data_IF_470774227902
#
_entry.id   IF_470774227902
#
_cell.length_a   1.000
_cell.length_b   1.000
_cell.length_c   1.000
_cell.angle_alpha   90.00
_cell.angle_beta   90.00
_cell.angle_gamma   90.00
#
_symmetry.space_group_name_H-M   'P 1'
#
loop_
_entity.id
_entity.type
_entity.pdbx_description
1 polymer ?
#
# COMPACT_ATOMS: atom_id res chain seq x y z
N UNK A 1 -78.78 -3.85 -46.65
CA UNK A 1 -77.86 -3.27 -46.19
C UNK A 1 -77.39 -2.87 -44.83
N UNK A 2 -78.67 -2.53 -44.02
CA UNK A 2 -78.32 -2.18 -42.67
C UNK A 2 -77.70 -3.19 -41.67
N UNK A 3 -77.73 -4.24 -42.05
CA UNK A 3 -76.92 -5.39 -40.93
C UNK A 3 -75.45 -5.72 -41.20
N UNK A 4 -74.94 -5.54 -42.77
CA UNK A 4 -73.42 -5.48 -42.58
C UNK A 4 -72.75 -4.34 -42.13
N UNK A 5 -73.58 -3.27 -42.52
CA UNK A 5 -73.08 -1.89 -41.27
C UNK A 5 -72.88 -2.21 -40.34
N UNK A 6 -73.80 -2.32 -39.60
CA UNK A 6 -73.83 -3.02 -38.60
C UNK A 6 -72.44 -3.82 -37.60
N UNK A 7 -72.61 -5.32 -39.18
CA UNK A 7 -71.52 -5.86 -38.16
C UNK A 7 -70.11 -5.51 -38.76
N UNK A 8 -69.99 -4.76 -39.71
CA UNK A 8 -68.36 -3.89 -40.05
C UNK A 8 -68.47 -2.52 -38.72
N UNK A 9 -69.17 -1.78 -38.52
CA UNK A 9 -69.02 -0.72 -37.25
C UNK A 9 -68.83 -1.82 -35.94
N UNK A 10 -69.08 -2.86 -35.72
CA UNK A 10 -68.79 -3.96 -34.57
C UNK A 10 -67.05 -3.81 -34.77
N UNK A 11 -66.87 -4.85 -35.81
CA UNK A 11 -65.77 -5.25 -35.93
C UNK A 11 -64.43 -3.80 -35.59
N UNK A 12 -64.67 -3.04 -36.27
CA UNK A 12 -63.80 -1.27 -36.39
C UNK A 12 -63.89 -1.33 -34.78
N UNK A 13 -65.21 -1.45 -34.04
CA UNK A 13 -65.07 -1.33 -32.43
C UNK A 13 -63.89 -1.92 -31.86
N UNK A 14 -64.06 -3.06 -32.01
CA UNK A 14 -63.08 -4.28 -31.36
C UNK A 14 -61.64 -3.87 -32.19
N UNK A 15 -62.09 -3.59 -32.79
CA UNK A 15 -60.22 -3.73 -33.67
C UNK A 15 -59.89 -2.14 -32.96
N UNK A 16 -60.53 -0.90 -32.84
CA UNK A 16 -59.80 0.17 -31.87
C UNK A 16 -59.53 -0.08 -30.57
N UNK A 17 -60.51 -0.75 -30.16
CA UNK A 17 -60.59 -1.43 -28.31
C UNK A 17 -59.04 -2.18 -28.12
N UNK A 18 -58.99 -2.78 -29.24
CA UNK A 18 -57.46 -3.61 -28.91
C UNK A 18 -56.20 -2.86 -29.08
N UNK A 19 -56.53 -2.42 -30.46
CA UNK A 19 -55.36 -1.34 -31.06
C UNK A 19 -54.93 0.07 -29.66
N UNK A 20 -55.76 0.54 -29.27
CA UNK A 20 -56.20 1.37 -28.02
C UNK A 20 -55.71 0.61 -27.07
N UNK A 21 -55.61 -0.66 -26.27
CA UNK A 21 -55.40 -1.04 -25.19
C UNK A 21 -53.95 -1.72 -25.64
N UNK A 22 -53.50 -1.97 -26.79
CA UNK A 22 -52.05 -2.52 -27.04
C UNK A 22 -51.25 -1.56 -26.77
N UNK A 23 -51.51 -0.07 -27.58
CA UNK A 23 -50.88 1.14 -27.52
C UNK A 23 -50.52 1.52 -26.41
N UNK A 24 -51.40 1.79 -25.06
CA UNK A 24 -51.38 2.17 -23.88
C UNK A 24 -50.61 1.32 -22.78
N UNK A 25 -50.82 -0.36 -23.01
CA UNK A 25 -50.02 -0.74 -22.63
C UNK A 25 -48.09 -1.28 -22.92
N UNK A 26 -47.77 -0.79 -23.95
CA UNK A 26 -46.75 -0.01 -24.98
C UNK A 26 -46.31 1.40 -24.57
N UNK A 27 -46.55 2.26 -24.34
CA UNK A 27 -46.57 3.52 -24.29
C UNK A 27 -46.57 4.21 -22.71
N UNK A 28 -47.16 2.75 -22.23
CA UNK A 28 -46.89 3.26 -20.73
C UNK A 28 -45.12 3.68 -20.39
N UNK A 29 -44.69 4.72 -19.45
CA UNK A 29 -43.81 5.62 -19.57
C UNK A 29 -43.38 5.26 -17.86
N UNK A 30 -42.86 3.88 -17.08
CA UNK A 30 -42.34 3.66 -15.80
C UNK A 30 -41.71 4.65 -15.72
N UNK A 31 -41.62 5.39 -14.98
CA UNK A 31 -40.75 6.98 -14.32
C UNK A 31 -40.43 5.98 -12.62
N UNK A 32 -39.30 5.42 -12.78
CA UNK A 32 -38.58 5.41 -11.15
C UNK A 32 -38.48 6.58 -10.88
N UNK A 33 -38.77 7.39 -10.25
CA UNK A 33 -38.43 8.16 -9.50
C UNK A 33 -38.06 7.85 -8.06
N UNK A 34 -36.81 8.47 -7.35
CA UNK A 34 -36.54 8.54 -6.48
C UNK A 34 -35.19 7.25 -5.92
N UNK A 35 -34.73 6.93 -7.32
CA UNK A 35 -33.44 6.16 -7.61
C UNK A 35 -32.21 6.64 -6.86
N UNK A 36 -31.96 6.49 -6.01
CA UNK A 36 -30.56 6.98 -5.46
C UNK A 36 -29.47 6.08 -5.59
N UNK A 37 -28.21 6.25 -6.57
CA UNK A 37 -27.14 5.51 -6.54
C UNK A 37 -25.89 6.37 -5.71
N UNK A 38 -26.32 6.25 -4.46
CA UNK A 38 -24.66 6.21 -3.71
C UNK A 38 -23.60 5.44 -3.82
N UNK A 39 -23.02 5.93 -4.91
CA UNK A 39 -21.68 5.36 -4.94
C UNK A 39 -20.86 5.39 -3.47
N UNK A 40 -20.47 4.96 -3.13
CA UNK A 40 -18.84 4.61 -1.77
C UNK A 40 -17.67 4.93 -2.40
N UNK A 41 -16.52 5.89 -1.36
CA UNK A 41 -15.27 5.66 -1.97
C UNK A 41 -14.25 4.58 -1.16
N UNK A 42 -13.33 4.48 -1.63
CA UNK A 42 -11.71 4.43 -1.09
C UNK A 42 -11.15 5.38 -0.94
N UNK A 43 -10.52 5.85 -0.39
CA UNK A 43 -9.82 7.17 -0.08
C UNK A 43 -8.08 6.49 1.17
N UNK A 44 -7.52 6.57 0.40
CA UNK A 44 -6.06 6.05 1.01
C UNK A 44 -5.04 6.81 2.00
N UNK A 45 -4.94 6.87 2.67
CA UNK A 45 -3.94 8.39 3.87
C UNK A 45 -3.17 7.82 4.29
N UNK A 46 -1.72 8.57 4.00
CA UNK A 46 -0.21 7.73 4.76
C UNK A 46 0.01 8.95 5.23
N UNK A 47 0.41 8.75 6.70
CA UNK A 47 0.88 9.64 7.68
C UNK A 47 2.47 9.24 8.54
N UNK A 48 3.29 9.89 8.52
CA UNK A 48 4.38 9.39 9.96
C UNK A 48 4.26 10.20 10.82
N UNK A 49 5.17 10.54 11.71
CA UNK A 49 5.48 11.29 12.86
C UNK A 49 5.12 12.53 12.73
N UNK A 50 5.74 13.22 11.71
CA UNK A 50 6.57 14.18 11.18
C UNK A 50 5.20 15.04 10.66
N UNK A 51 4.60 14.31 9.66
CA UNK A 51 3.16 14.48 8.72
C UNK A 51 1.81 13.83 9.66
N UNK A 52 1.01 15.35 9.34
CA UNK A 52 -0.66 15.64 9.71
C UNK A 52 -1.77 15.62 8.69
N UNK A 53 -1.72 14.47 7.60
CA UNK A 53 -2.74 14.57 7.04
C UNK A 53 -2.55 14.78 5.39
N UNK A 54 -1.43 14.12 4.93
CA UNK A 54 -1.34 14.31 3.20
C UNK A 54 -1.74 13.22 2.32
N UNK A 55 -3.41 13.13 1.84
CA UNK A 55 -3.06 12.33 0.54
C UNK A 55 -1.62 11.80 -0.09
N UNK A 56 -1.39 10.85 0.33
CA UNK A 56 -0.06 10.16 -0.19
C UNK A 56 -0.45 8.47 -0.13
N UNK A 57 0.08 8.28 -1.70
CA UNK A 57 0.23 6.83 -1.92
C UNK A 57 1.60 5.79 -1.47
N UNK A 58 2.83 6.90 -0.96
CA UNK A 58 4.23 6.52 -1.24
C UNK A 58 4.72 6.67 0.16
N UNK A 59 5.44 5.94 1.19
CA UNK A 59 5.89 5.95 2.24
C UNK A 59 7.26 5.70 2.35
N UNK A 60 8.27 7.17 2.44
CA UNK A 60 9.48 6.65 2.31
C UNK A 60 10.58 6.71 3.40
N UNK A 61 11.41 5.71 3.78
CA UNK A 61 12.43 5.76 4.36
C UNK A 61 13.87 5.64 4.02
N UNK A 62 14.72 7.05 4.84
CA UNK A 62 16.06 6.80 4.11
C UNK A 62 16.64 6.87 5.10
N UNK A 63 18.46 5.72 4.95
CA UNK A 63 19.14 5.23 5.74
C UNK A 63 20.36 5.69 5.67
N UNK A 64 20.84 7.00 6.01
CA UNK A 64 21.95 7.33 5.93
C UNK A 64 23.26 8.06 6.58
N UNK A 65 24.37 7.77 6.82
CA UNK A 65 25.37 8.01 7.91
C UNK A 65 25.14 6.77 8.55
N UNK A 66 25.14 5.93 8.36
CA UNK A 66 25.45 4.56 9.51
C UNK A 66 26.40 3.92 9.90
N UNK A 67 26.98 3.69 10.88
CA UNK A 67 28.25 2.92 11.09
C UNK A 67 28.15 1.67 11.35
N UNK A 68 28.79 0.74 11.64
CA UNK A 68 28.47 -0.75 11.91
C UNK A 68 28.30 -0.87 13.27
N UNK A 69 27.23 -1.32 13.46
CA UNK A 69 26.65 -1.24 14.99
C UNK A 69 25.21 -0.30 15.22
N UNK A 70 25.05 0.39 14.36
CA UNK A 70 23.87 1.38 14.60
C UNK A 70 22.36 0.44 13.99
N UNK A 71 21.47 0.86 14.73
CA UNK A 71 20.26 0.06 14.76
C UNK A 71 19.19 1.65 15.34
N UNK A 72 18.17 1.45 14.59
CA UNK A 72 16.85 2.14 15.19
C UNK A 72 15.87 1.58 15.14
N UNK A 73 14.55 2.28 15.07
CA UNK A 73 13.67 1.87 14.84
C UNK A 73 12.24 3.06 15.02
N UNK A 74 11.08 2.56 15.35
CA UNK A 74 9.99 3.37 15.39
C UNK A 74 9.36 4.34 14.40
N UNK A 75 10.03 4.14 13.47
CA UNK A 75 9.39 5.09 12.02
C UNK A 75 8.00 3.90 11.85
N UNK A 76 7.04 4.55 11.86
CA UNK A 76 5.63 4.11 11.73
C UNK A 76 5.25 4.65 10.76
N UNK A 77 4.67 4.07 9.91
CA UNK A 77 3.52 4.68 8.96
C UNK A 77 2.42 4.00 9.47
N UNK A 78 1.32 5.23 9.27
CA UNK A 78 0.02 5.17 9.66
C UNK A 78 -0.64 5.14 8.51
N UNK A 79 -1.31 3.93 8.20
CA UNK A 79 -2.54 3.74 7.01
C UNK A 79 -3.74 4.45 7.50
N UNK A 80 -4.82 5.39 6.84
CA UNK A 80 -5.99 5.68 7.06
C UNK A 80 -6.96 4.99 5.81
N UNK A 81 -7.73 4.40 6.21
CA UNK A 81 -8.92 4.67 4.73
C UNK A 81 -10.21 5.72 5.75
N UNK A 82 -9.96 6.73 4.80
CA UNK A 82 -10.96 7.65 4.80
C UNK A 82 -12.16 7.68 3.99
N UNK A 83 -12.02 6.69 3.50
CA UNK A 83 -13.37 6.35 2.69
C UNK A 83 -14.75 5.28 3.46
N UNK A 84 -15.72 5.68 2.63
CA UNK A 84 -16.92 4.89 3.12
C UNK A 84 -16.85 3.51 2.74
N UNK A 85 -16.24 3.04 2.02
CA UNK A 85 -16.26 1.32 1.97
C UNK A 85 -14.81 0.90 2.28
N UNK A 86 -15.27 -0.82 2.88
CA UNK A 86 -14.02 -1.45 3.44
C UNK A 86 -13.27 -1.69 1.95
N UNK A 87 -12.23 -2.14 2.35
CA UNK A 87 -10.87 -2.61 1.29
C UNK A 87 -9.65 -3.29 2.16
N UNK A 88 -9.01 -3.62 1.37
CA UNK A 88 -7.62 -5.21 1.51
C UNK A 88 -6.19 -3.97 0.98
N UNK A 89 -5.53 -3.75 1.78
CA UNK A 89 -4.14 -3.18 1.98
C UNK A 89 -3.32 -3.91 0.67
N UNK A 90 -2.40 -3.90 0.73
CA UNK A 90 -1.48 -4.70 -0.51
C UNK A 90 -0.13 -3.27 -0.67
N UNK A 91 0.81 -4.18 -0.69
CA UNK A 91 2.15 -3.19 -1.57
C UNK A 91 2.50 -3.24 -2.44
N UNK A 92 2.17 -2.20 -3.69
CA UNK A 92 1.85 -2.86 -4.96
C UNK A 92 3.27 -2.36 -5.45
N UNK A 93 4.35 -1.75 -4.90
CA UNK A 93 5.42 -1.64 -5.24
C UNK A 93 6.32 -1.39 -3.63
N UNK A 94 7.54 -2.42 -4.24
CA UNK A 94 8.57 -1.77 -2.54
C UNK A 94 9.77 -1.52 -3.34
N UNK A 95 10.50 -0.53 -3.66
CA UNK A 95 11.29 0.32 -4.54
C UNK A 95 12.76 0.20 -3.13
N UNK A 96 14.12 -0.19 -3.59
CA UNK A 96 15.35 0.38 -2.75
C UNK A 96 16.12 0.83 -4.05
N UNK A 97 16.47 2.19 -3.26
CA UNK A 97 17.09 2.83 -4.11
C UNK A 97 19.11 3.09 -3.26
N UNK A 98 20.09 2.69 -3.77
CA UNK A 98 21.12 2.91 -2.95
C UNK A 98 21.77 4.08 -3.39
N UNK A 99 22.35 4.94 -3.00
CA UNK A 99 23.04 5.97 -3.70
C UNK A 99 25.17 6.08 -3.18
N UNK A 100 25.86 5.78 -3.59
CA UNK A 100 27.04 6.02 -3.05
C UNK A 100 27.51 7.35 -2.68
N UNK A 101 27.48 8.12 -1.71
CA UNK A 101 27.85 9.70 -1.12
C UNK A 101 29.33 9.41 -0.50
N UNK A 102 30.39 9.10 -1.53
CA UNK A 102 31.99 9.04 -1.25
C UNK A 102 32.28 10.68 -1.27
N UNK A 103 33.11 10.73 -0.45
CA UNK A 103 33.97 12.05 -0.19
C UNK A 103 34.88 11.66 0.49
N UNK A 104 35.74 11.57 -0.11
CA UNK A 104 37.15 11.35 -0.40
C UNK A 104 37.71 12.08 0.70
N UNK A 105 37.77 13.70 1.22
CA UNK A 105 37.78 14.14 2.08
C UNK A 105 37.56 13.96 3.18
N UNK A 106 36.69 12.79 3.51
CA UNK A 106 35.56 12.85 4.71
C UNK A 106 35.78 11.36 4.95
N UNK A 107 35.88 10.70 3.92
CA UNK A 107 35.52 8.93 3.43
C UNK A 107 36.69 8.34 3.21
N UNK A 108 38.00 8.91 3.64
CA UNK A 108 39.29 7.57 3.57
C UNK A 108 39.52 6.57 3.87
N UNK A 109 38.49 6.01 4.78
CA UNK A 109 38.81 4.57 4.85
C UNK A 109 38.06 3.42 4.38
N UNK A 110 36.89 4.30 3.82
CA UNK A 110 36.06 3.81 2.20
C UNK A 110 37.65 3.34 0.85
N UNK A 111 38.03 4.80 0.68
CA UNK A 111 38.67 4.83 -0.47
C UNK A 111 40.10 3.90 0.12
N UNK A 112 40.27 3.36 1.06
CA UNK A 112 41.82 2.59 1.00
C UNK A 112 41.02 1.09 1.05
N UNK A 113 39.39 0.45 0.55
CA UNK A 113 38.68 -0.87 0.75
C UNK A 113 38.37 -0.61 -0.50
N UNK A 114 37.79 0.19 -1.12
CA UNK A 114 36.71 0.85 -2.30
C UNK A 114 37.37 1.97 -2.76
N UNK A 115 37.71 1.66 -4.07
CA UNK A 115 38.25 2.82 -5.13
C UNK A 115 37.20 2.82 -5.97
N UNK A 116 35.58 1.99 -5.87
CA UNK A 116 34.65 2.88 -7.40
C UNK A 116 34.05 3.99 -6.65
N UNK A 117 34.19 5.24 -6.87
CA UNK A 117 33.66 6.44 -6.96
C UNK A 117 33.04 6.53 -7.91
N UNK A 118 32.31 5.54 -8.67
CA UNK A 118 31.60 6.05 -9.81
C UNK A 118 30.25 6.27 -9.96
N UNK A 119 29.86 5.42 -8.99
CA UNK A 119 27.91 5.36 -9.10
C UNK A 119 27.19 6.17 -7.81
N UNK A 120 26.98 7.48 -8.33
CA UNK A 120 26.60 8.35 -7.49
C UNK A 120 25.10 8.37 -7.42
N UNK A 121 24.32 6.96 -8.01
CA UNK A 121 22.87 7.18 -8.22
C UNK A 121 22.64 5.40 -8.73
N UNK A 122 22.55 5.00 -7.81
CA UNK A 122 22.14 3.03 -7.56
C UNK A 122 23.70 2.07 -7.00
N UNK A 123 24.43 3.30 -7.06
CA UNK A 123 25.94 2.34 -6.35
C UNK A 123 25.23 2.65 -4.92
N UNK A 124 26.65 1.97 -3.68
CA UNK A 124 26.50 2.11 -2.21
C UNK A 124 26.70 0.61 -1.94
N UNK A 125 27.03 0.05 -0.62
CA UNK A 125 26.85 -1.26 -0.38
C UNK A 125 25.78 -1.48 0.75
N UNK A 126 25.44 -0.11 1.05
CA UNK A 126 24.57 -0.12 2.83
C UNK A 126 23.49 -1.24 2.62
N UNK A 127 22.63 -0.63 1.41
CA UNK A 127 21.47 -1.74 1.05
C UNK A 127 21.68 -3.02 1.02
N UNK A 128 22.97 -3.43 0.86
CA UNK A 128 23.41 -5.01 0.86
C UNK A 128 23.57 -5.26 2.47
N UNK A 129 24.39 -4.33 2.93
CA UNK A 129 24.72 -4.84 4.34
C UNK A 129 23.52 -4.19 5.15
N UNK A 130 22.90 -3.77 5.54
CA UNK A 130 21.54 -3.27 6.04
C UNK A 130 20.30 -4.33 6.22
N UNK A 131 20.19 -4.72 7.69
CA UNK A 131 19.04 -5.52 7.80
C UNK A 131 17.90 -4.48 8.32
N UNK A 132 16.63 -5.17 7.88
CA UNK A 132 15.34 -4.68 7.88
C UNK A 132 14.30 -5.22 8.53
N UNK A 133 13.25 -5.22 9.49
CA UNK A 133 12.25 -5.71 9.52
C UNK A 133 11.13 -4.63 9.62
N UNK A 134 9.97 -5.65 8.95
CA UNK A 134 8.50 -4.84 8.45
C UNK A 134 7.44 -5.95 9.05
N UNK A 135 7.05 -5.03 10.11
CA UNK A 135 4.98 -5.54 9.92
C UNK A 135 4.67 -4.83 10.57
N UNK A 136 3.27 -5.37 10.68
CA UNK A 136 1.85 -4.67 10.66
C UNK A 136 1.78 -5.03 11.82
N UNK A 137 2.34 -3.43 12.55
CA UNK A 137 2.06 -3.15 13.87
C UNK A 137 0.28 -2.93 14.85
N UNK A 138 0.43 -4.06 15.79
CA UNK A 138 -1.09 -4.25 15.79
C UNK A 138 -1.32 -2.98 16.71
N UNK A 139 -0.22 -2.93 17.78
CA UNK A 139 -0.92 -1.63 18.57
C UNK A 139 0.40 -0.39 18.55
N UNK A 140 0.47 -0.46 17.18
CA UNK A 140 1.28 1.13 17.21
C UNK A 140 2.50 1.09 18.36
N UNK A 141 3.05 0.27 19.22
CA UNK A 141 3.70 0.44 20.03
C UNK A 141 5.33 0.62 19.52
N UNK A 142 5.28 -0.09 18.18
CA UNK A 142 6.65 -0.12 17.52
C UNK A 142 7.72 -0.86 17.97
N UNK A 143 7.15 -1.83 18.64
CA UNK A 143 8.46 -3.13 19.28
C UNK A 143 7.62 -4.09 18.34
N UNK A 144 8.48 -5.15 18.14
CA UNK A 144 8.57 -6.65 17.79
C UNK A 144 8.14 -7.75 19.25
N UNK A 145 7.00 -7.80 19.25
CA UNK A 145 6.19 -8.37 20.05
C UNK A 145 4.73 -8.89 20.42
N UNK A 146 3.79 -9.64 20.56
CA UNK A 146 2.70 -10.11 21.06
C UNK A 146 2.48 -8.57 22.54
N UNK A 147 2.09 -7.48 22.29
CA UNK A 147 2.19 -6.56 23.03
C UNK A 147 1.18 -6.95 24.03
N UNK A 148 2.10 -7.13 25.38
CA UNK A 148 1.27 -7.58 26.66
C UNK A 148 0.04 -8.60 26.85
N UNK A 149 -0.79 -9.02 25.60
CA UNK A 149 -1.85 -9.14 25.35
C UNK A 149 -2.34 -10.27 23.82
N UNK A 150 -3.40 -9.99 23.81
CA UNK A 150 -4.02 -11.13 22.91
C UNK A 150 -3.61 -10.54 21.26
N UNK A 151 -2.72 -9.74 21.17
CA UNK A 151 -2.56 -9.23 19.66
C UNK A 151 -1.25 -10.44 19.27
N UNK A 152 -1.55 -10.14 17.82
CA UNK A 152 -0.69 -11.16 17.29
C UNK A 152 -0.36 -10.08 16.50
N UNK A 153 1.04 -9.93 16.23
CA UNK A 153 1.79 -8.98 14.84
C UNK A 153 2.21 -9.76 14.06
N UNK A 154 1.89 -9.34 12.84
CA UNK A 154 1.95 -10.49 11.31
C UNK A 154 3.40 -9.65 10.62
N UNK A 155 4.38 -10.58 10.19
CA UNK A 155 5.77 -9.88 9.60
C UNK A 155 5.24 -10.01 8.39
N UNK A 156 5.50 -8.56 7.67
CA UNK A 156 5.80 -8.57 6.29
C UNK A 156 7.12 -8.73 5.83
N UNK A 157 8.07 -8.38 6.00
CA UNK A 157 9.73 -8.90 6.08
C UNK A 157 10.36 -8.90 7.66
N UNK A 158 10.72 -10.52 7.74
CA UNK A 158 11.53 -10.88 9.00
C UNK A 158 12.70 -10.57 9.05
N UNK A 159 12.97 -10.66 10.12
CA UNK A 159 14.62 -11.12 10.46
C UNK A 159 14.72 -11.78 10.99
N UNK A 160 15.69 -12.57 11.00
CA UNK A 160 15.95 -13.68 12.09
C UNK A 160 16.30 -13.52 13.61
N UNK A 161 16.48 -12.31 13.64
CA UNK A 161 16.93 -11.55 14.91
C UNK A 161 17.21 -10.25 14.53
N UNK A 162 16.34 -9.43 15.42
CA UNK A 162 16.89 -7.88 15.72
C UNK A 162 17.91 -7.52 16.39
N UNK A 163 19.34 -7.03 16.23
CA UNK A 163 20.17 -7.25 17.83
C UNK A 163 21.13 -8.18 17.92
N UNK A 164 21.44 -9.26 16.79
CA UNK A 164 22.46 -9.94 16.62
C UNK A 164 22.87 -10.08 15.82
N UNK A 165 23.89 -9.61 15.66
CA UNK A 165 25.73 -9.92 14.51
C UNK A 165 24.97 -11.56 13.55
N UNK A 166 24.42 -11.56 12.50
CA UNK A 166 25.52 -12.81 11.51
C UNK A 166 25.32 -11.96 10.42
N UNK A 167 25.99 -11.58 9.25
CA UNK A 167 25.86 -11.22 7.80
C UNK A 167 25.77 -13.05 7.11
N UNK A 168 24.59 -13.03 7.08
CA UNK A 168 24.23 -14.29 6.03
C UNK A 168 22.77 -14.65 6.11
N UNK A 169 21.68 -13.83 6.56
CA UNK A 169 20.64 -13.59 7.27
C UNK A 169 19.57 -13.39 6.38
N UNK A 170 18.37 -13.39 6.75
CA UNK A 170 16.65 -13.11 6.50
C UNK A 170 16.88 -11.90 6.74
N UNK A 171 16.04 -10.67 5.97
CA UNK A 171 15.94 -9.51 6.15
C UNK A 171 17.19 -8.29 5.45
N UNK A 172 18.26 -8.72 4.55
CA UNK A 172 18.96 -7.79 4.09
C UNK A 172 17.91 -6.50 3.03
N UNK A 173 18.18 -5.57 3.63
CA UNK A 173 17.40 -4.28 2.27
C UNK A 173 17.34 -4.43 1.40
N UNK A 174 18.16 -4.97 0.46
CA UNK A 174 18.54 -5.27 -1.03
C UNK A 174 17.77 -6.53 -1.37
N UNK A 175 17.31 -7.11 -0.33
CA UNK A 175 16.65 -8.56 -0.87
C UNK A 175 15.21 -8.44 -0.15
N UNK A 176 14.29 -7.05 -0.02
CA UNK A 176 12.97 -7.21 0.13
C UNK A 176 12.31 -7.10 -1.62
N UNK A 177 11.75 -7.90 -0.99
CA UNK A 177 10.55 -8.52 -2.17
C UNK A 177 10.01 -6.83 -2.82
N UNK A 178 9.88 -7.17 -4.38
CA UNK A 178 9.64 -5.70 -5.13
C UNK A 178 7.94 -5.46 -4.70
N UNK A 179 7.35 -6.19 -4.54
CA UNK A 179 5.77 -6.24 -3.73
C UNK A 179 4.86 -7.24 -2.59
N UNK A 180 4.56 -6.78 -2.23
CA UNK A 180 3.42 -7.69 -1.29
C UNK A 180 2.01 -7.74 -1.25
N UNK A 181 1.56 -8.41 -1.70
CA UNK A 181 -0.30 -9.38 -1.64
C UNK A 181 -0.62 -9.31 0.07
N UNK A 182 -0.44 -8.50 0.67
CA UNK A 182 -0.73 -8.87 2.02
C UNK A 182 -2.55 -9.04 2.25
N UNK A 183 -3.11 -8.83 1.26
CA UNK A 183 -4.62 -9.31 1.36
C UNK A 183 -5.10 -8.51 2.79
N UNK A 184 -5.01 -7.51 3.31
CA UNK A 184 -4.63 -7.03 4.95
C UNK A 184 -6.41 -6.11 4.79
N UNK A 185 -6.67 -6.48 5.52
CA UNK A 185 -8.90 -6.04 5.28
C UNK A 185 -8.34 -4.62 6.81
N UNK A 186 -8.85 -3.27 5.56
CA UNK A 186 -8.90 -1.91 6.01
C UNK A 186 -10.29 -1.89 6.01
N UNK A 187 -11.11 -1.50 7.25
CA UNK A 187 -12.58 -0.67 7.18
C UNK A 187 -12.57 0.57 6.76
N UNK A 188 -13.70 0.54 6.03
CA UNK A 188 -14.05 2.06 6.08
C UNK A 188 -13.72 2.92 7.24
N UNK A 189 -12.92 4.41 7.51
CA UNK A 189 -13.24 5.07 8.70
C UNK A 189 -11.84 4.41 9.87
N UNK A 190 -11.16 3.02 9.65
CA UNK A 190 -10.16 2.72 10.00
C UNK A 190 -8.52 2.63 9.86
N UNK A 191 -7.89 2.57 10.67
CA UNK A 191 -6.34 2.52 10.61
C UNK A 191 -5.81 1.70 11.34
N UNK A 192 -4.54 1.45 10.12
CA UNK A 192 -3.40 0.12 10.50
C UNK A 192 -1.59 0.96 10.58
N UNK A 193 -1.09 0.18 11.03
CA UNK A 193 0.43 0.61 11.28
C UNK A 193 1.24 -0.19 11.14
N UNK A 194 2.35 -0.10 9.71
CA UNK A 194 3.46 -0.61 9.46
C UNK A 194 4.85 0.30 10.26
N UNK A 195 5.29 -0.60 10.91
CA UNK A 195 7.05 -0.40 11.79
C UNK A 195 7.63 -1.20 11.11
N UNK A 196 8.46 -0.16 11.23
CA UNK A 196 10.25 -0.76 10.40
C UNK A 196 11.28 -0.77 11.66
N UNK A 197 11.58 -1.57 11.55
CA UNK A 197 13.42 -1.45 12.48
C UNK A 197 14.06 -1.64 11.14
N UNK A 198 15.70 -1.23 11.86
CA UNK A 198 16.51 -1.69 11.37
C UNK A 198 18.04 -2.16 12.04
N UNK A 199 18.65 -2.90 11.72
CA UNK A 199 20.17 -3.04 12.31
C UNK A 199 21.30 -2.81 11.18
N UNK A 200 22.57 -2.51 11.21
CA UNK A 200 23.31 -2.80 10.38
C UNK A 200 24.84 -3.26 11.56
N UNK A 201 24.94 -4.65 11.36
CA UNK A 201 26.04 -5.24 11.52
C UNK A 201 27.06 -4.75 11.80
N UNK A 202 27.54 -5.19 12.81
CA UNK A 202 28.96 -4.66 13.33
C UNK A 202 30.23 -5.26 13.12
N UNK A 203 29.98 -6.23 12.06
CA UNK A 203 30.53 -6.81 10.78
C UNK A 203 30.76 -6.18 9.50
N UNK A 204 29.75 -5.42 9.51
CA UNK A 204 29.99 -4.15 8.14
C UNK A 204 31.49 -3.56 8.19
N UNK A 205 32.24 -3.78 7.02
CA UNK A 205 33.15 -2.89 7.25
C UNK A 205 33.10 -1.63 6.45
N UNK A 206 34.10 -0.87 6.11
CA UNK A 206 34.18 0.38 5.77
C UNK A 206 33.57 1.20 4.89
N UNK A 207 33.06 0.19 3.81
CA UNK A 207 32.63 0.05 2.42
C UNK A 207 31.20 0.69 2.40
N UNK A 208 30.42 0.88 4.06
CA UNK A 208 29.27 1.80 3.59
C UNK A 208 29.58 2.70 3.84
N UNK A 209 30.51 3.33 3.78
CA UNK A 209 30.95 4.97 4.57
C UNK A 209 30.09 6.15 4.42
N UNK A 210 29.06 6.63 4.93
CA UNK A 210 28.73 7.81 4.20
C UNK A 210 27.43 7.66 3.08
N UNK A 211 27.65 6.49 2.94
CA UNK A 211 26.49 6.00 1.76
C UNK A 211 24.93 6.13 2.42
N UNK A 212 24.08 6.11 1.64
CA UNK A 212 22.41 6.23 1.78
C UNK A 212 21.96 5.12 1.02
N UNK A 213 20.86 4.92 1.71
CA UNK A 213 19.99 3.39 0.95
C UNK A 213 18.27 3.94 1.34
N UNK A 214 17.22 3.84 0.13
CA UNK A 214 16.22 4.43 0.53
C UNK A 214 15.41 3.55 0.62
N UNK A 215 14.52 3.44 0.92
CA UNK A 215 13.25 2.55 1.01
C UNK A 215 11.86 3.61 0.60
N UNK A 216 11.39 3.08 -0.80
CA UNK A 216 9.99 3.46 -0.48
C UNK A 216 8.96 2.34 -0.58
N UNK A 217 7.88 2.17 0.02
CA UNK A 217 6.28 1.88 -0.58
C UNK A 217 5.51 2.53 -1.29
N UNK A 218 4.97 1.52 -2.18
CA UNK A 218 3.60 2.25 -2.80
C UNK A 218 2.72 1.43 -2.24
N UNK A 219 1.35 2.08 -1.36
CA UNK A 219 0.54 1.37 -0.65
C UNK A 219 -0.49 1.19 -1.61
N UNK A 220 -1.75 0.10 -1.92
CA UNK A 220 -2.60 0.07 -2.47
C UNK A 220 -3.69 0.07 -2.02
N UNK A 221 -4.63 0.09 -1.61
CA UNK A 221 -6.41 -0.01 -0.80
C UNK A 221 -7.54 -0.09 -1.85
N UNK A 222 -7.50 -1.86 -2.07
CA UNK A 222 -8.75 -2.17 -3.55
C UNK A 222 -9.91 -2.67 -2.65
N UNK A 223 -11.36 -3.17 -3.39
CA UNK A 223 -12.49 -3.06 -2.99
C UNK A 223 -12.27 -5.08 -2.87
N UNK A 224 -11.56 -5.47 -3.53
CA UNK A 224 -11.14 -6.88 -3.54
C UNK A 224 -9.73 -7.82 -3.04
N UNK A 225 -9.61 -8.75 -2.09
CA UNK A 225 -8.17 -9.21 -1.80
C UNK A 225 -8.40 -9.97 -3.42
N UNK A 226 -6.86 -9.94 -3.40
CA UNK A 226 -5.84 -10.74 -4.78
C UNK A 226 -5.53 -12.30 -5.24
#
# INVERSE_FOLDING_TARGET
MNRILMSLMTIALVGALIGGGVYAYFNDTETSTGNVFTAGSLNLDLTDASENGNESETATWVFSALAPGSSGGGARLTITNNGTLNGYLDLSSVAVTNAENYNAATNEAEASIDADTSDLTGGGELGANLLVQVWLDADNDGTVGGGGGTLTEESIYPVAAIGQADPGVTGVLGSIAASYDLDEALNAASVKYIALLYNLPTSANNTIQGDSATLVFTVELDQTAD
#
